data_IF_942998398360
#
_entry.id   IF_942998398360
#
_cell.length_a   1.000
_cell.length_b   1.000
_cell.length_c   1.000
_cell.angle_alpha   90.00
_cell.angle_beta   90.00
_cell.angle_gamma   90.00
#
_symmetry.space_group_name_H-M   'P 1'
#
loop_
_entity.id
_entity.type
_entity.pdbx_description
1 polymer ?
#
# COMPACT_ATOMS: atom_id res chain seq x y z
N UNK A 1 18.55 -10.46 9.57
CA UNK A 1 17.24 -10.20 9.03
C UNK A 1 16.41 -11.21 9.50
N UNK A 2 16.51 -12.47 9.68
CA UNK A 2 15.65 -13.66 10.22
C UNK A 2 14.97 -13.59 11.66
N UNK A 3 15.83 -12.60 12.58
CA UNK A 3 15.36 -12.78 13.76
C UNK A 3 14.19 -11.61 13.79
N UNK A 4 14.53 -10.20 13.57
CA UNK A 4 13.61 -8.79 13.00
C UNK A 4 11.99 -9.77 12.28
N UNK A 5 12.12 -10.23 11.66
CA UNK A 5 10.98 -10.58 11.05
C UNK A 5 10.20 -11.90 11.75
N UNK A 6 11.22 -12.57 12.32
CA UNK A 6 10.40 -13.34 13.41
C UNK A 6 9.62 -12.90 14.43
N UNK A 7 11.02 -12.01 15.12
CA UNK A 7 10.00 -11.02 15.98
C UNK A 7 8.88 -10.48 15.77
N UNK A 8 8.75 -9.78 15.27
CA UNK A 8 7.74 -9.20 14.13
C UNK A 8 6.52 -9.62 14.38
N UNK A 9 6.95 -10.53 13.39
CA UNK A 9 5.45 -11.84 12.95
C UNK A 9 4.84 -12.32 14.19
N UNK A 10 5.92 -12.89 15.48
CA UNK A 10 5.02 -13.25 16.92
C UNK A 10 4.63 -11.89 17.42
N UNK A 11 5.12 -11.13 17.20
CA UNK A 11 4.28 -9.27 17.81
C UNK A 11 2.96 -9.27 17.07
N UNK A 12 2.84 -9.66 15.65
CA UNK A 12 1.58 -9.15 15.54
C UNK A 12 0.49 -10.39 15.52
N UNK A 13 1.10 -11.41 15.60
CA UNK A 13 0.26 -12.50 15.66
C UNK A 13 -0.71 -12.80 16.84
N UNK A 14 0.35 -12.22 17.94
CA UNK A 14 -0.03 -12.13 19.80
C UNK A 14 -1.09 -10.94 19.27
N UNK A 15 -0.77 -9.76 19.07
CA UNK A 15 -1.98 -8.62 19.23
C UNK A 15 -3.06 -8.94 18.48
N UNK A 16 -3.12 -9.77 17.41
CA UNK A 16 -4.29 -10.15 16.53
C UNK A 16 -4.91 -11.41 17.74
N UNK A 17 -4.51 -11.87 18.49
CA UNK A 17 -5.15 -12.94 19.50
C UNK A 17 -5.71 -12.04 20.37
N UNK A 18 -4.79 -11.16 21.01
CA UNK A 18 -5.35 -10.40 22.23
C UNK A 18 -6.44 -9.72 21.65
N UNK A 19 -7.05 -8.88 20.46
CA UNK A 19 -8.12 -8.18 19.94
C UNK A 19 -9.17 -8.92 19.61
N UNK A 20 -8.73 -10.75 19.11
CA UNK A 20 -9.62 -11.54 18.64
C UNK A 20 -10.54 -11.45 19.87
N UNK A 21 -9.40 -12.23 21.07
CA UNK A 21 -10.30 -12.96 22.67
C UNK A 21 -11.01 -11.66 23.42
N UNK A 22 -10.45 -10.33 23.13
CA UNK A 22 -10.73 -9.40 24.20
C UNK A 22 -12.28 -8.70 23.15
N UNK A 23 -12.37 -8.48 21.78
CA UNK A 23 -13.98 -8.39 21.82
C UNK A 23 -14.62 -8.89 20.73
N UNK A 24 -14.27 -10.07 20.46
CA UNK A 24 -15.35 -11.18 19.47
C UNK A 24 -15.55 -12.69 20.56
N UNK A 25 -16.57 -12.57 20.94
CA UNK A 25 -16.82 -14.20 21.22
C UNK A 25 -16.95 -15.11 20.46
N UNK A 26 -17.16 -14.82 19.20
CA UNK A 26 -17.66 -15.79 17.90
C UNK A 26 -17.07 -15.42 16.93
N UNK A 27 -15.57 -15.36 17.06
CA UNK A 27 -14.26 -14.85 15.96
C UNK A 27 -14.81 -16.10 14.83
N UNK A 28 -15.11 -17.48 14.50
CA UNK A 28 -15.04 -18.30 13.82
C UNK A 28 -16.24 -17.98 12.84
N UNK A 29 -17.36 -18.09 13.04
CA UNK A 29 -18.43 -17.50 12.82
C UNK A 29 -18.56 -16.42 12.43
N UNK A 30 -17.96 -15.24 12.64
CA UNK A 30 -17.30 -14.03 12.13
C UNK A 30 -16.79 -13.81 10.67
N UNK A 31 -15.46 -14.95 10.54
CA UNK A 31 -14.54 -15.18 9.70
C UNK A 31 -15.25 -16.03 8.69
N UNK A 32 -16.36 -16.94 8.91
CA UNK A 32 -16.94 -18.05 7.92
C UNK A 32 -18.24 -16.84 7.44
N UNK A 33 -18.60 -15.89 7.80
CA UNK A 33 -19.36 -14.94 7.39
C UNK A 33 -18.66 -13.50 6.54
N UNK A 34 -17.49 -13.30 6.45
CA UNK A 34 -16.55 -12.13 5.83
C UNK A 34 -16.50 -13.24 4.90
N UNK A 35 -16.21 -14.20 4.96
CA UNK A 35 -15.73 -15.24 3.76
C UNK A 35 -17.18 -15.59 2.81
N UNK A 36 -17.90 -15.42 3.21
CA UNK A 36 -19.69 -15.99 2.72
C UNK A 36 -19.42 -14.54 1.98
N UNK A 37 -19.59 -13.17 2.83
CA UNK A 37 -20.21 -12.00 1.87
C UNK A 37 -18.90 -11.74 0.73
N UNK A 38 -17.79 -11.73 0.78
CA UNK A 38 -16.67 -12.00 0.17
C UNK A 38 -17.07 -12.83 -1.27
N UNK A 39 -17.22 -13.89 -1.19
CA UNK A 39 -17.88 -15.28 -2.02
C UNK A 39 -18.89 -14.52 -2.70
N UNK A 40 -20.22 -13.71 -2.20
CA UNK A 40 -21.07 -13.57 -2.75
C UNK A 40 -20.58 -12.08 -3.62
N UNK A 41 -19.87 -11.68 -3.26
CA UNK A 41 -19.39 -10.16 -4.11
C UNK A 41 -18.66 -10.39 -5.33
N UNK A 42 -18.18 -11.89 -5.50
CA UNK A 42 -17.17 -12.41 -7.13
C UNK A 42 -18.39 -12.42 -7.40
N UNK A 43 -19.25 -13.40 -6.79
CA UNK A 43 -20.43 -13.64 -7.62
C UNK A 43 -21.32 -12.80 -8.69
N UNK A 44 -21.51 -12.15 -8.10
CA UNK A 44 -22.22 -10.60 -8.73
C UNK A 44 -20.91 -9.65 -8.82
N UNK A 45 -19.62 -9.59 -9.56
CA UNK A 45 -18.65 -8.74 -9.36
C UNK A 45 -18.98 -7.90 -10.13
N UNK A 46 -19.68 -8.28 -11.91
CA UNK A 46 -20.06 -7.33 -13.26
C UNK A 46 -21.04 -6.20 -12.36
N UNK A 47 -22.23 -6.71 -12.32
CA UNK A 47 -23.12 -5.83 -11.25
C UNK A 47 -22.74 -4.63 -10.02
N UNK A 48 -21.92 -5.21 -9.33
CA UNK A 48 -21.42 -4.98 -8.01
C UNK A 48 -20.38 -3.10 -8.69
N UNK A 49 -19.94 -3.75 -9.90
CA UNK A 49 -18.04 -2.67 -10.46
C UNK A 49 -19.23 -1.41 -10.96
N UNK A 50 -20.89 -1.89 -11.32
CA UNK A 50 -21.31 -0.87 -12.33
C UNK A 50 -21.79 -0.08 -11.13
N UNK A 51 -22.13 -0.49 -10.25
CA UNK A 51 -22.92 -0.03 -9.20
C UNK A 51 -22.11 1.16 -8.19
N UNK A 52 -20.46 0.40 -8.11
CA UNK A 52 -19.93 0.79 -7.88
C UNK A 52 -19.33 2.58 -8.52
N UNK A 53 -19.08 2.42 -9.57
CA UNK A 53 -18.87 3.70 -10.35
C UNK A 53 -19.74 4.51 -10.81
N UNK A 54 -21.35 3.68 -10.34
CA UNK A 54 -22.57 5.20 -10.53
C UNK A 54 -22.14 5.51 -9.16
N UNK A 55 -21.74 5.00 -7.71
CA UNK A 55 -21.74 5.90 -6.85
C UNK A 55 -20.95 6.70 -6.39
N UNK A 56 -19.20 6.37 -7.22
CA UNK A 56 -18.25 7.17 -7.47
C UNK A 56 -18.39 8.14 -8.00
N UNK A 57 -18.80 7.73 -9.34
CA UNK A 57 -19.28 9.23 -10.09
C UNK A 57 -20.27 10.08 -9.76
N UNK A 58 -21.31 9.78 -9.05
CA UNK A 58 -22.04 10.70 -7.72
C UNK A 58 -21.28 11.44 -6.92
N UNK A 59 -20.55 10.84 -6.61
CA UNK A 59 -18.96 11.83 -5.93
C UNK A 59 -18.32 12.38 -6.29
N UNK A 60 -18.27 12.50 -7.81
CA UNK A 60 -17.35 13.32 -8.38
C UNK A 60 -15.83 12.96 -8.87
N UNK A 61 -16.17 11.04 -8.30
CA UNK A 61 -14.74 10.49 -9.29
C UNK A 61 -15.20 10.26 -10.15
N UNK A 62 -13.79 10.09 -11.49
CA UNK A 62 -13.92 9.90 -12.69
C UNK A 62 -13.46 8.66 -12.49
N UNK A 63 -13.90 7.61 -13.11
CA UNK A 63 -14.19 6.28 -13.10
C UNK A 63 -13.45 5.94 -14.62
N UNK A 64 -12.43 5.34 -14.48
CA UNK A 64 -11.68 4.50 -15.71
C UNK A 64 -10.99 3.15 -15.83
N UNK A 65 -11.98 2.93 -17.02
CA UNK A 65 -12.11 0.94 -16.84
C UNK A 65 -10.26 0.62 -17.82
N UNK A 66 -9.99 -0.19 -17.53
CA UNK A 66 -8.82 -0.38 -18.40
C UNK A 66 -8.57 -2.24 -18.20
N UNK A 67 -8.33 -3.00 -19.62
CA UNK A 67 -8.65 -4.09 -20.12
C UNK A 67 -7.55 -5.10 -19.88
N UNK A 68 -6.48 -4.12 -19.59
CA UNK A 68 -4.94 -5.06 -19.17
C UNK A 68 -3.96 -4.03 -17.87
N UNK A 69 -3.42 -4.53 -17.79
CA UNK A 69 -2.29 -3.68 -16.68
C UNK A 69 -1.77 -2.70 -17.74
N UNK A 70 -1.12 -2.45 -18.98
CA UNK A 70 -0.69 -1.48 -20.08
C UNK A 70 -1.78 -0.68 -20.03
N UNK A 71 -3.16 -0.76 -20.22
CA UNK A 71 -3.82 0.40 -20.40
C UNK A 71 -4.61 1.02 -19.29
N UNK A 72 -4.39 0.58 -17.75
CA UNK A 72 -4.08 0.63 -16.73
C UNK A 72 -2.89 1.81 -17.22
N UNK A 73 -1.91 1.71 -16.99
CA UNK A 73 -0.67 2.14 -16.69
C UNK A 73 -0.66 3.50 -17.89
N UNK A 74 -1.05 3.00 -18.73
CA UNK A 74 -1.17 4.46 -19.93
C UNK A 74 -2.75 5.26 -19.98
N UNK A 75 -3.66 4.46 -19.12
CA UNK A 75 -4.76 5.78 -18.55
C UNK A 75 -4.05 7.15 -17.53
N UNK A 76 -3.23 5.91 -16.48
CA UNK A 76 -2.42 7.10 -16.08
C UNK A 76 -2.06 8.06 -16.34
N UNK A 77 -1.01 7.51 -16.96
CA UNK A 77 0.42 8.38 -17.82
C UNK A 77 -0.49 9.93 -18.81
N UNK A 78 -1.52 9.39 -19.41
CA UNK A 78 -2.60 10.26 -20.11
C UNK A 78 -2.95 11.22 -19.35
N UNK A 79 -3.59 11.03 -18.21
CA UNK A 79 -4.07 11.57 -17.16
C UNK A 79 -3.01 12.75 -16.31
N UNK A 80 -2.11 12.01 -16.15
CA UNK A 80 -0.46 12.97 -15.91
C UNK A 80 -0.24 14.23 -17.12
N UNK A 81 -0.31 13.67 -18.05
CA UNK A 81 0.47 14.55 -18.98
C UNK A 81 -0.62 15.42 -19.08
N UNK A 82 -1.74 14.96 -19.42
CA UNK A 82 -3.01 15.99 -19.91
C UNK A 82 -3.01 17.47 -18.70
N UNK A 83 -2.40 16.96 -17.55
CA UNK A 83 -2.68 17.35 -16.40
C UNK A 83 -1.26 18.40 -15.85
N UNK A 84 -0.43 18.03 -17.03
CA UNK A 84 1.25 18.49 -16.90
C UNK A 84 1.68 18.42 -15.95
N UNK A 85 1.63 16.99 -14.87
CA UNK A 85 2.08 16.70 -13.77
C UNK A 85 2.84 15.64 -13.83
N UNK A 86 4.33 16.03 -13.23
CA UNK A 86 5.11 14.87 -13.39
C UNK A 86 5.45 14.18 -12.17
N UNK A 87 4.89 14.62 -10.87
CA UNK A 87 4.78 13.74 -9.82
C UNK A 87 3.22 12.84 -9.56
N UNK A 88 3.42 12.02 -9.58
CA UNK A 88 2.22 11.03 -8.46
C UNK A 88 2.32 10.73 -7.05
N UNK A 89 1.56 11.13 -6.17
CA UNK A 89 1.06 10.55 -5.14
C UNK A 89 0.25 9.62 -4.57
N UNK A 90 0.50 8.05 -4.30
CA UNK A 90 -0.22 7.36 -4.33
C UNK A 90 -0.19 6.50 -2.72
N UNK A 91 -1.16 6.20 -2.41
CA UNK A 91 -1.24 4.74 -1.25
C UNK A 91 -0.23 3.61 -1.68
N UNK A 92 0.44 2.40 -0.87
CA UNK A 92 0.27 1.24 -0.96
C UNK A 92 -0.49 0.52 -1.72
N UNK A 93 -0.80 0.22 -2.98
CA UNK A 93 -1.36 -0.72 -3.47
C UNK A 93 -1.00 -2.18 -4.24
N UNK A 94 -1.27 -3.44 -3.90
CA UNK A 94 -0.50 -4.66 -4.59
C UNK A 94 -1.61 -4.23 -6.37
N UNK A 95 -2.28 -3.92 -6.46
CA UNK A 95 -2.86 -3.89 -8.00
C UNK A 95 -1.81 -3.22 -8.23
N UNK A 96 -1.31 -1.46 -7.83
CA UNK A 96 -0.17 -1.08 -8.66
C UNK A 96 1.02 -1.62 -8.76
N UNK A 97 1.22 -2.68 -7.72
CA UNK A 97 2.72 -3.20 -7.77
C UNK A 97 2.33 -4.32 -9.08
N UNK A 98 1.39 -5.11 -9.29
CA UNK A 98 0.89 -6.20 -10.04
C UNK A 98 1.16 -5.56 -11.33
N UNK A 99 0.82 -4.30 -11.86
CA UNK A 99 0.50 -3.87 -12.93
C UNK A 99 1.83 -3.11 -13.45
N UNK A 100 3.05 -3.00 -12.68
CA UNK A 100 4.19 -2.13 -12.60
C UNK A 100 4.04 -0.69 -12.97
N UNK A 101 3.22 0.18 -12.13
CA UNK A 101 3.03 1.28 -12.85
C UNK A 101 3.75 2.05 -11.90
N UNK A 102 4.75 2.62 -11.42
CA UNK A 102 5.87 2.84 -10.61
C UNK A 102 6.98 2.94 -11.89
N UNK A 103 7.41 1.76 -12.48
CA UNK A 103 8.56 1.06 -13.35
C UNK A 103 7.83 1.80 -14.70
N UNK A 104 6.17 1.77 -14.86
CA UNK A 104 5.82 2.36 -15.89
C UNK A 104 5.81 4.05 -16.06
N UNK A 105 6.08 4.49 -15.19
CA UNK A 105 5.85 6.11 -15.38
C UNK A 105 7.52 6.39 -15.07
N UNK A 106 8.46 5.64 -14.42
CA UNK A 106 10.43 5.95 -14.28
C UNK A 106 10.38 6.04 -15.94
N UNK A 107 10.22 4.98 -16.46
CA UNK A 107 10.75 5.06 -17.56
C UNK A 107 10.42 6.39 -18.41
N UNK A 108 9.56 7.03 -18.36
CA UNK A 108 8.43 8.12 -19.35
C UNK A 108 9.11 9.32 -18.36
N UNK A 109 9.86 9.31 -17.31
CA UNK A 109 10.39 10.70 -17.01
C UNK A 109 9.88 10.96 -15.69
N UNK A 110 8.55 10.52 -15.39
CA UNK A 110 7.60 10.89 -14.07
C UNK A 110 7.79 10.07 -13.01
N UNK A 111 7.28 10.03 -11.81
CA UNK A 111 7.51 10.03 -10.51
C UNK A 111 6.52 9.52 -9.76
N UNK A 112 6.20 8.47 -9.71
CA UNK A 112 5.13 7.39 -8.32
C UNK A 112 5.58 7.98 -7.22
N UNK A 113 5.17 8.12 -6.20
CA UNK A 113 5.60 8.27 -4.69
C UNK A 113 4.70 7.82 -3.94
N UNK A 114 4.96 6.79 -3.21
CA UNK A 114 4.63 6.10 -1.70
C UNK A 114 4.19 6.66 -0.67
N UNK A 115 2.86 6.95 -0.40
CA UNK A 115 2.58 7.67 1.02
C UNK A 115 2.66 6.70 2.14
N UNK A 116 2.74 5.21 2.47
CA UNK A 116 3.44 4.71 3.35
C UNK A 116 4.10 4.55 3.33
N UNK A 117 4.46 4.76 4.77
CA UNK A 117 6.22 5.26 5.03
C UNK A 117 7.19 4.09 5.06
N UNK A 118 6.25 2.70 5.27
CA UNK A 118 7.24 1.39 4.70
C UNK A 118 7.73 0.87 3.26
N UNK A 119 6.81 2.02 2.48
CA UNK A 119 7.05 1.36 0.91
C UNK A 119 8.06 2.53 0.43
N UNK A 120 7.58 3.93 1.42
CA UNK A 120 8.36 4.99 1.14
C UNK A 120 9.83 4.53 1.19
N UNK A 121 10.17 4.23 2.46
CA UNK A 121 11.49 3.60 2.73
C UNK A 121 12.23 2.65 1.84
N UNK A 122 11.59 1.91 1.31
CA UNK A 122 11.93 0.48 0.53
C UNK A 122 12.42 1.44 -0.80
N UNK A 123 11.34 2.05 -1.43
CA UNK A 123 12.00 2.99 -2.89
C UNK A 123 12.70 4.02 -2.59
N UNK A 124 12.66 4.60 -1.66
CA UNK A 124 14.26 5.54 -1.07
C UNK A 124 15.31 4.50 -1.04
N UNK A 125 15.60 3.76 -1.11
CA UNK A 125 16.66 2.46 -0.96
C UNK A 125 16.74 1.86 -2.24
N UNK A 126 15.26 1.71 -3.25
CA UNK A 126 15.39 1.01 -4.21
C UNK A 126 15.06 -0.44 -4.24
N UNK A 127 14.63 -1.02 -3.00
CA UNK A 127 14.14 -2.05 -2.29
C UNK A 127 13.16 -2.87 -2.38
N UNK A 128 12.90 -4.36 -3.11
CA UNK A 128 11.88 -4.62 -3.49
C UNK A 128 10.98 -5.11 -1.60
N UNK A 129 9.43 -5.00 -1.95
CA UNK A 129 8.91 -5.20 -0.10
C UNK A 129 9.64 -6.52 0.17
N UNK A 130 9.76 -6.53 1.36
CA UNK A 130 9.68 -7.75 1.94
C UNK A 130 8.65 -8.81 2.48
N UNK A 131 7.39 -7.59 2.84
CA UNK A 131 6.45 -8.72 3.63
C UNK A 131 5.26 -7.51 3.48
N UNK A 132 3.91 -8.67 3.07
CA UNK A 132 2.96 -7.79 2.17
C UNK A 132 2.05 -7.02 3.23
N UNK A 133 2.46 -7.22 4.57
CA UNK A 133 1.80 -5.94 5.78
C UNK A 133 2.38 -5.30 6.07
N UNK A 134 4.28 -5.57 6.18
CA UNK A 134 4.60 -5.06 6.78
C UNK A 134 6.16 -5.07 6.16
N UNK A 135 6.48 -3.71 5.14
CA UNK A 135 7.22 -3.89 3.55
C UNK A 135 8.56 -3.81 3.93
N UNK A 136 8.61 -2.74 4.92
CA UNK A 136 10.37 -2.55 5.26
C UNK A 136 10.87 -3.62 6.97
N UNK A 137 10.13 -4.79 7.12
CA UNK A 137 10.32 -5.35 8.50
C UNK A 137 11.68 -6.41 9.06
N UNK A 138 12.81 -5.64 8.02
CA UNK A 138 13.86 -6.31 7.76
C UNK A 138 14.82 -5.32 8.51
N UNK A 139 14.70 -4.07 7.91
CA UNK A 139 15.32 -2.75 8.71
C UNK A 139 14.47 -2.37 10.16
N UNK A 140 15.40 -2.27 11.05
CA UNK A 140 15.27 -1.45 12.55
C UNK A 140 15.21 0.10 12.42
N UNK A 141 14.81 0.88 13.22
CA UNK A 141 14.85 2.04 13.33
C UNK A 141 15.74 2.71 13.31
N UNK A 142 17.10 2.39 13.31
CA UNK A 142 18.56 2.79 13.44
C UNK A 142 18.93 3.20 11.66
N UNK A 143 18.73 2.04 10.92
CA UNK A 143 18.94 1.62 9.24
C UNK A 143 17.57 2.97 8.77
N UNK A 144 16.61 2.69 9.56
CA UNK A 144 15.47 3.50 9.01
C UNK A 144 16.02 5.05 9.15
N UNK A 145 16.50 5.43 10.05
CA UNK A 145 17.06 7.04 10.46
C UNK A 145 18.12 7.16 9.37
N UNK A 146 19.19 5.97 9.36
CA UNK A 146 20.18 6.45 8.17
C UNK A 146 19.72 7.18 6.83
N UNK A 147 18.79 6.18 6.26
CA UNK A 147 18.02 6.17 5.21
C UNK A 147 17.12 7.69 4.59
N UNK A 148 17.01 7.91 6.10
CA UNK A 148 16.07 9.10 5.59
C UNK A 148 17.08 10.23 6.05
N UNK A 149 18.46 10.26 6.36
CA UNK A 149 19.46 11.22 6.76
C UNK A 149 19.88 11.68 4.97
N UNK A 150 20.24 10.07 4.79
CA UNK A 150 21.14 10.00 3.72
C UNK A 150 20.20 10.83 2.19
N UNK A 151 19.10 10.29 2.46
CA UNK A 151 18.02 10.57 0.76
C UNK A 151 17.16 11.69 1.03
N UNK A 152 16.45 12.22 1.91
CA UNK A 152 15.78 12.85 2.47
C UNK A 152 16.72 14.67 3.49
N UNK A 153 17.70 14.11 3.58
CA UNK A 153 18.84 14.98 4.69
C UNK A 153 17.79 15.25 6.27
N UNK A 154 17.30 14.31 6.27
CA UNK A 154 16.86 14.59 8.17
C UNK A 154 17.82 14.38 9.06
N UNK A 155 17.85 14.59 10.18
CA UNK A 155 18.51 14.68 11.14
C UNK A 155 18.41 13.38 11.67
N UNK A 156 19.28 12.80 12.11
CA UNK A 156 19.55 11.35 12.64
C UNK A 156 18.90 11.62 14.15
N UNK A 157 17.41 11.15 14.18
CA UNK A 157 16.99 10.86 15.10
C UNK A 157 16.99 9.37 15.67
N UNK A 158 17.46 10.02 17.30
CA UNK A 158 17.83 8.97 18.41
C UNK A 158 17.04 8.68 18.95
N UNK A 159 15.62 7.93 19.03
CA UNK A 159 15.11 7.47 20.06
C UNK A 159 13.50 7.61 20.30
N UNK A 160 12.84 8.55 19.56
CA UNK A 160 11.52 8.17 19.53
C UNK A 160 10.95 7.62 18.12
N UNK A 161 10.21 6.47 18.10
CA UNK A 161 9.63 6.42 16.91
C UNK A 161 8.84 7.25 16.02
N UNK A 162 8.02 7.67 17.07
CA UNK A 162 6.97 9.09 16.09
C UNK A 162 7.24 10.29 15.52
N UNK A 163 8.44 10.27 15.77
CA UNK A 163 9.60 11.63 15.09
C UNK A 163 9.83 11.16 13.55
N UNK A 164 9.94 9.83 13.20
CA UNK A 164 10.22 9.46 12.14
C UNK A 164 9.21 9.47 10.84
N UNK A 165 7.77 9.88 11.79
CA UNK A 165 6.55 10.18 11.02
C UNK A 165 6.37 11.41 10.60
N UNK A 166 7.55 12.58 10.87
CA UNK A 166 7.40 14.32 10.76
C UNK A 166 8.51 14.29 10.00
N UNK A 167 9.05 13.59 8.97
CA UNK A 167 10.00 13.48 8.52
C UNK A 167 9.33 13.39 6.78
#
# INVERSE_FOLDING_TARGET
>A
MQENLMTAMHTLQKNRLNVIDARFKDWQGLRAKAKQAKNNALMSLEERLLEFEKNATKNGIKVHWASSDEDACEIVYEIMKEKNITKLLKGKSMASEEIGLNHYLEKKGLKAIETDLGELILQLNEEPPLHIVVPAIHRNRHEIGEIFKEKLGANLENDEPESLNAV
#
